data_IF_987364678054
#
_entry.id   IF_987364678054
#
_cell.length_a   1.000
_cell.length_b   1.000
_cell.length_c   1.000
_cell.angle_alpha   90.00
_cell.angle_beta   90.00
_cell.angle_gamma   90.00
#
_symmetry.space_group_name_H-M   'P 1'
#
loop_
_entity.id
_entity.type
_entity.pdbx_description
1 polymer ?
#
# COMPACT_ATOMS: atom_id res chain seq x y z
N UNK A 1 32.09 5.84 2.48
CA UNK A 1 31.26 4.89 3.19
C UNK A 1 30.17 4.05 2.50
N UNK A 2 30.62 3.20 1.85
CA UNK A 2 29.72 2.63 0.86
C UNK A 2 28.53 1.89 1.76
N UNK A 3 27.25 1.68 1.20
CA UNK A 3 25.85 1.44 1.65
C UNK A 3 26.43 -0.14 1.92
N UNK A 4 27.13 -1.16 1.37
CA UNK A 4 27.11 -2.31 1.81
C UNK A 4 28.49 -2.19 2.74
N UNK A 5 29.50 -1.42 3.22
CA UNK A 5 29.83 -0.95 4.12
C UNK A 5 28.97 -1.16 5.62
N UNK A 6 28.42 -0.25 5.22
CA UNK A 6 26.83 -0.22 6.57
C UNK A 6 26.08 -1.32 6.68
N UNK A 7 25.81 -2.09 5.71
CA UNK A 7 25.04 -3.02 5.67
C UNK A 7 26.38 -3.95 6.57
N UNK A 8 27.17 -4.24 6.58
CA UNK A 8 28.35 -5.22 7.18
C UNK A 8 28.23 -5.22 8.49
N UNK A 9 28.69 -3.53 8.62
CA UNK A 9 28.28 -3.50 10.46
C UNK A 9 26.70 -3.47 11.23
N UNK A 10 26.14 -3.75 10.49
CA UNK A 10 24.59 -4.56 10.70
C UNK A 10 24.69 -5.62 10.49
N UNK A 11 25.67 -6.61 10.40
CA UNK A 11 25.50 -8.22 9.97
C UNK A 11 26.25 -9.09 10.89
N UNK A 12 27.24 -7.99 11.68
CA UNK A 12 28.42 -8.62 12.53
C UNK A 12 27.79 -9.98 13.98
N UNK A 13 27.33 -10.71 13.50
CA UNK A 13 27.81 -11.92 14.01
C UNK A 13 28.93 -12.48 14.11
N UNK A 14 29.70 -12.18 14.73
CA UNK A 14 30.86 -12.37 14.87
C UNK A 14 31.50 -13.71 14.24
N UNK A 15 32.69 -13.44 13.18
CA UNK A 15 33.90 -14.64 12.98
C UNK A 15 34.37 -13.52 11.89
N UNK A 16 35.72 -13.70 12.41
CA UNK A 16 37.16 -12.78 11.38
C UNK A 16 38.01 -14.08 11.85
N UNK A 17 38.91 -13.92 10.93
CA UNK A 17 39.28 -13.47 9.54
C UNK A 17 39.88 -15.05 8.30
N UNK A 18 39.94 -14.18 7.21
CA UNK A 18 41.31 -14.37 6.80
C UNK A 18 41.50 -13.41 5.13
N UNK A 19 43.10 -13.23 4.91
CA UNK A 19 43.75 -12.66 3.76
C UNK A 19 43.64 -13.39 2.99
N UNK A 20 43.53 -12.51 1.66
CA UNK A 20 44.72 -12.98 0.48
C UNK A 20 44.54 -12.17 -0.26
N UNK A 21 45.05 -11.16 -0.79
CA UNK A 21 45.54 -10.62 -2.16
C UNK A 21 45.19 -10.96 -3.16
N UNK A 22 45.19 -9.55 -3.72
CA UNK A 22 44.97 -9.40 -5.78
C UNK A 22 46.65 -9.66 -6.22
N UNK A 23 47.09 -9.66 -7.69
CA UNK A 23 46.37 -9.27 -8.43
C UNK A 23 46.67 -8.87 -10.10
N UNK A 24 45.55 -8.11 -10.53
CA UNK A 24 46.04 -7.60 -12.33
C UNK A 24 46.22 -8.23 -13.27
N UNK A 25 45.78 -8.40 -14.83
CA UNK A 25 46.39 -8.01 -15.62
C UNK A 25 45.22 -7.31 -16.51
N UNK A 26 46.28 -6.68 -18.03
CA UNK A 26 46.03 -5.71 -18.28
C UNK A 26 45.49 -6.33 -20.16
N UNK A 27 45.10 -4.79 -20.99
CA UNK A 27 45.51 -5.27 -22.29
C UNK A 27 44.35 -5.21 -23.20
N UNK A 28 43.98 -4.65 -24.26
CA UNK A 28 43.72 -4.36 -25.66
C UNK A 28 42.51 -4.31 -26.17
N UNK A 29 42.37 -3.13 -27.36
CA UNK A 29 41.21 -2.85 -28.29
C UNK A 29 41.65 -3.18 -29.56
N UNK A 30 41.60 -3.20 -30.89
CA UNK A 30 40.40 -2.43 -31.20
C UNK A 30 39.36 -3.40 -32.33
N UNK A 31 38.39 -2.39 -33.23
CA UNK A 31 38.48 -1.97 -34.60
C UNK A 31 36.88 -2.21 -34.41
N UNK A 32 36.63 -1.12 -35.16
CA UNK A 32 36.18 -0.22 -36.64
C UNK A 32 34.78 -0.38 -37.02
N UNK A 33 33.87 0.90 -37.13
CA UNK A 33 32.95 0.85 -38.76
C UNK A 33 31.90 1.96 -38.41
N UNK A 34 31.84 3.43 -38.87
CA UNK A 34 30.90 3.96 -39.50
C UNK A 34 30.29 3.81 -40.11
N UNK A 35 29.49 4.67 -41.41
CA UNK A 35 28.40 5.26 -40.65
C UNK A 35 26.99 4.81 -41.33
N UNK A 36 25.74 5.58 -41.03
CA UNK A 36 24.84 5.80 -41.90
C UNK A 36 23.60 6.58 -41.54
N UNK A 37 23.43 7.79 -41.91
CA UNK A 37 22.10 8.63 -41.48
C UNK A 37 21.20 8.02 -41.80
N UNK A 38 20.30 8.83 -40.91
CA UNK A 38 19.15 9.19 -41.53
C UNK A 38 18.00 9.86 -40.24
N UNK A 39 18.40 11.29 -40.25
CA UNK A 39 16.79 11.96 -39.33
C UNK A 39 15.67 11.89 -40.06
N UNK A 40 14.86 11.01 -39.39
CA UNK A 40 13.32 10.95 -38.96
C UNK A 40 12.88 11.30 -37.75
N UNK A 41 11.38 12.07 -37.50
CA UNK A 41 11.21 12.51 -35.95
C UNK A 41 10.97 11.72 -35.33
N UNK A 42 11.79 11.78 -34.21
CA UNK A 42 12.05 10.96 -32.90
C UNK A 42 10.31 10.81 -32.29
N UNK A 43 9.28 10.04 -32.68
CA UNK A 43 8.77 9.97 -31.69
C UNK A 43 8.92 9.31 -30.71
N UNK A 44 8.98 9.91 -29.15
CA UNK A 44 9.52 9.54 -28.12
C UNK A 44 8.44 9.09 -27.76
N UNK A 45 8.12 7.80 -27.26
CA UNK A 45 7.80 6.28 -26.75
C UNK A 45 8.35 5.60 -25.72
N UNK A 46 8.29 6.56 -24.88
CA UNK A 46 8.78 6.46 -23.59
C UNK A 46 8.95 5.16 -22.85
N UNK A 47 10.61 4.20 -22.84
CA UNK A 47 10.57 3.35 -21.90
C UNK A 47 10.08 3.74 -20.93
N UNK A 48 8.89 3.25 -20.50
CA UNK A 48 8.69 2.92 -18.92
C UNK A 48 9.11 1.67 -18.48
N UNK A 49 10.24 2.15 -17.70
CA UNK A 49 11.66 1.08 -16.79
C UNK A 49 10.29 0.38 -16.19
N UNK A 50 11.21 -1.16 -15.78
CA UNK A 50 10.83 -1.97 -14.37
C UNK A 50 10.34 -0.90 -12.95
N UNK A 51 8.91 -1.35 -12.50
CA UNK A 51 9.21 -0.66 -11.35
C UNK A 51 8.93 -1.96 -9.91
N UNK A 52 9.63 -1.74 -8.99
CA UNK A 52 9.68 -2.87 -7.38
C UNK A 52 8.14 -2.19 -6.67
N UNK A 53 7.50 -2.83 -5.96
CA UNK A 53 5.92 -2.49 -5.54
C UNK A 53 6.74 -3.30 -4.27
N UNK A 54 7.26 -2.71 -2.74
CA UNK A 54 7.09 -3.17 -1.65
C UNK A 54 6.32 -3.19 -0.23
N UNK A 55 6.14 -4.25 0.23
CA UNK A 55 5.49 -3.90 1.23
C UNK A 55 6.19 -3.93 2.58
N UNK A 56 5.53 -3.67 3.48
CA UNK A 56 6.40 -3.45 4.93
C UNK A 56 6.43 -4.66 5.51
N UNK A 57 6.10 -5.70 4.93
CA UNK A 57 6.47 -7.40 5.38
C UNK A 57 7.82 -7.90 4.64
N UNK A 58 8.27 -6.65 3.75
CA UNK A 58 9.03 -6.82 2.68
C UNK A 58 8.92 -8.17 1.84
N UNK A 59 7.52 -8.07 1.81
CA UNK A 59 7.20 -9.20 0.42
C UNK A 59 7.57 -7.58 -0.96
N UNK A 60 7.61 -8.27 -2.02
CA UNK A 60 7.71 -7.95 -3.35
C UNK A 60 7.48 -7.97 -4.49
N UNK A 61 6.95 -7.29 -5.27
CA UNK A 61 6.70 -7.66 -6.74
C UNK A 61 7.03 -6.61 -8.19
N UNK A 62 7.43 -7.18 -9.37
CA UNK A 62 7.79 -6.14 -10.30
C UNK A 62 6.77 -5.77 -11.25
N UNK A 63 6.68 -4.99 -11.96
CA UNK A 63 5.68 -4.70 -13.10
C UNK A 63 6.61 -3.57 -13.93
N UNK A 64 6.29 -3.85 -15.41
CA UNK A 64 6.90 -3.02 -16.73
C UNK A 64 5.73 -2.28 -17.03
N UNK A 65 4.66 -2.01 -16.35
CA UNK A 65 3.46 -0.91 -16.36
C UNK A 65 3.36 -0.57 -15.31
N UNK A 66 4.51 0.42 -14.76
CA UNK A 66 3.92 0.78 -13.27
C UNK A 66 2.86 2.34 -13.21
N UNK A 67 2.81 2.76 -14.33
CA UNK A 67 1.50 3.98 -14.53
C UNK A 67 -0.21 3.49 -14.35
N UNK A 68 0.12 1.98 -14.57
CA UNK A 68 -1.59 1.16 -14.62
C UNK A 68 -1.55 1.43 -12.94
N UNK A 69 -0.72 1.79 -12.11
CA UNK A 69 -0.51 1.10 -10.37
C UNK A 69 -0.38 2.48 -9.77
N UNK A 70 -0.99 2.89 -8.83
CA UNK A 70 -0.83 3.90 -7.29
C UNK A 70 0.39 3.64 -7.44
N UNK A 71 0.79 5.35 -6.61
CA UNK A 71 1.98 4.53 -5.33
C UNK A 71 1.93 3.81 -4.42
N UNK A 72 0.80 3.96 -3.86
CA UNK A 72 0.19 2.52 -2.96
C UNK A 72 -0.74 1.89 -3.53
N UNK A 73 -0.95 0.03 -3.10
CA UNK A 73 -1.86 -0.59 -4.27
C UNK A 73 -1.98 -1.72 -2.84
N UNK A 74 -3.33 -1.92 -2.95
CA UNK A 74 -3.77 -3.20 -1.91
C UNK A 74 -3.91 -4.04 -2.60
N UNK A 75 -3.38 -5.29 -2.54
CA UNK A 75 -3.50 -6.82 -3.02
C UNK A 75 -3.47 -7.70 -1.84
N UNK A 76 -4.67 -8.45 -1.89
CA UNK A 76 -4.76 -9.63 -0.68
C UNK A 76 -4.58 -9.39 0.36
N UNK A 77 -5.27 -8.34 0.77
CA UNK A 77 -4.87 -7.20 2.66
C UNK A 77 -3.80 -7.18 2.45
N UNK A 78 -2.22 -6.73 1.93
CA UNK A 78 -1.26 -6.14 2.03
C UNK A 78 -1.01 -5.29 1.26
N UNK A 79 -0.27 -3.64 1.93
CA UNK A 79 -0.23 -2.36 1.10
C UNK A 79 0.70 -2.99 0.56
N UNK A 80 1.60 -2.49 -1.04
CA UNK A 80 2.75 -2.56 -1.48
C UNK A 80 2.45 -1.41 -1.82
N UNK A 81 3.61 -0.40 -1.26
CA UNK A 81 3.84 0.90 -1.94
C UNK A 81 5.45 0.76 -3.42
N UNK A 82 4.87 1.44 -4.47
CA UNK A 82 6.37 1.66 -4.93
C UNK A 82 7.05 2.09 -4.97
N UNK A 83 8.30 1.64 -4.98
CA UNK A 83 9.53 1.82 -4.10
C UNK A 83 10.24 3.27 -5.33
N UNK A 84 10.88 3.88 -4.51
CA UNK A 84 11.57 5.25 -4.51
C UNK A 84 12.39 4.94 -3.17
N UNK A 85 13.51 6.11 -3.44
CA UNK A 85 14.70 6.40 -2.20
C UNK A 85 14.27 6.41 -0.95
N UNK A 86 13.39 7.33 -0.67
CA UNK A 86 12.74 7.61 0.34
C UNK A 86 11.93 6.36 0.87
N UNK A 87 11.48 5.90 0.39
CA UNK A 87 10.47 4.64 0.93
C UNK A 87 11.42 3.59 1.10
N UNK A 88 12.55 3.65 0.40
CA UNK A 88 14.02 2.53 0.72
C UNK A 88 14.35 2.78 1.90
N UNK A 89 14.57 4.01 2.27
CA UNK A 89 15.17 4.78 3.42
C UNK A 89 14.49 4.34 4.36
N UNK A 90 13.25 4.58 4.66
CA UNK A 90 12.28 4.11 5.81
C UNK A 90 12.19 2.28 5.90
N UNK A 91 12.23 1.57 4.70
CA UNK A 91 12.44 -0.09 5.14
C UNK A 91 13.61 0.11 5.72
N UNK A 92 14.87 0.41 5.34
CA UNK A 92 15.77 0.44 6.07
C UNK A 92 15.66 0.36 7.72
N UNK A 93 14.87 1.69 7.97
CA UNK A 93 14.91 1.40 9.20
C UNK A 93 14.13 0.86 9.76
N UNK A 94 13.20 0.39 9.05
CA UNK A 94 12.36 -0.87 9.55
C UNK A 94 13.40 -2.07 9.86
N UNK A 95 14.13 -2.59 9.04
CA UNK A 95 14.70 -3.16 9.57
C UNK A 95 16.01 -3.25 10.28
N UNK A 96 16.50 -2.00 10.77
CA UNK A 96 17.49 -1.49 11.68
C UNK A 96 16.41 -2.15 13.16
N UNK A 97 14.98 -1.66 13.03
CA UNK A 97 14.22 -2.15 13.94
C UNK A 97 13.99 -3.05 14.63
N UNK A 98 13.79 -4.14 13.54
CA UNK A 98 13.88 -5.59 13.72
C UNK A 98 15.20 -6.46 14.01
N UNK A 99 16.23 -5.74 13.54
CA UNK A 99 17.98 -6.24 14.39
C UNK A 99 17.25 -5.77 15.87
N UNK A 100 17.04 -4.62 16.05
CA UNK A 100 17.16 -4.62 17.62
C UNK A 100 15.93 -5.20 18.30
N UNK A 101 14.96 -5.90 17.49
CA UNK A 101 14.08 -6.83 18.20
C UNK A 101 14.71 -7.86 18.80
N UNK A 102 15.44 -8.29 17.28
CA UNK A 102 16.31 -10.10 17.35
C UNK A 102 16.95 -9.52 18.46
N UNK A 103 17.97 -8.41 18.83
CA UNK A 103 19.39 -8.51 19.56
C UNK A 103 18.58 -8.51 21.35
N UNK A 104 17.30 -7.91 21.22
CA UNK A 104 16.17 -7.81 22.34
C UNK A 104 15.74 -9.28 22.83
N UNK A 105 15.64 -10.19 21.84
CA UNK A 105 14.76 -11.57 21.70
C UNK A 105 13.62 -11.64 21.59
N UNK A 106 13.28 -10.19 21.06
CA UNK A 106 11.13 -10.28 20.80
C UNK A 106 11.18 -10.72 19.51
N UNK A 107 12.12 -11.42 18.84
CA UNK A 107 11.94 -11.69 17.03
C UNK A 107 12.69 -12.89 16.89
N UNK A 108 12.10 -14.04 16.46
CA UNK A 108 12.92 -15.80 16.39
C UNK A 108 13.99 -15.22 15.59
N UNK A 109 15.26 -15.36 15.49
CA UNK A 109 16.07 -15.75 14.22
C UNK A 109 16.21 -16.01 13.16
N UNK A 110 15.41 -17.09 12.78
CA UNK A 110 14.87 -18.01 11.51
C UNK A 110 13.99 -16.48 10.69
N UNK A 111 12.66 -15.88 12.03
CA UNK A 111 11.68 -15.33 11.26
C UNK A 111 12.64 -13.61 10.76
N UNK A 112 13.39 -13.31 11.36
CA UNK A 112 14.77 -12.53 11.40
C UNK A 112 15.78 -12.47 9.91
N UNK A 113 15.99 -13.32 9.81
CA UNK A 113 16.74 -14.56 8.38
C UNK A 113 15.83 -13.98 7.30
N UNK A 114 14.21 -14.47 7.30
CA UNK A 114 13.41 -14.31 6.24
C UNK A 114 13.36 -12.39 5.69
N UNK A 115 13.39 -11.92 7.18
CA UNK A 115 13.00 -10.20 6.24
C UNK A 115 14.19 -9.98 6.00
N UNK A 116 15.33 -10.53 6.28
CA UNK A 116 16.88 -10.26 5.50
C UNK A 116 16.86 -10.53 3.97
N UNK A 117 16.66 -11.44 4.06
CA UNK A 117 16.51 -12.38 2.18
C UNK A 117 16.07 -11.31 1.91
N UNK A 118 14.61 -11.33 1.95
CA UNK A 118 13.68 -10.42 1.17
C UNK A 118 13.95 -8.84 1.14
N UNK A 119 14.50 -8.25 2.05
CA UNK A 119 15.47 -6.87 2.26
C UNK A 119 16.20 -7.28 0.72
N UNK A 120 17.42 -7.84 0.87
CA UNK A 120 18.48 -8.25 0.24
C UNK A 120 17.59 -8.23 -1.25
N UNK A 121 16.32 -8.72 -2.04
CA UNK A 121 16.33 -8.81 -3.00
C UNK A 121 15.91 -7.11 -3.37
N UNK A 122 15.11 -6.61 -2.35
CA UNK A 122 14.63 -4.79 -2.77
C UNK A 122 15.92 -4.19 -2.91
N UNK A 123 17.13 -4.44 -1.82
CA UNK A 123 18.41 -3.68 -1.86
C UNK A 123 19.09 -3.91 -3.27
N UNK A 124 19.43 -5.08 -4.07
CA UNK A 124 19.61 -5.43 -5.09
C UNK A 124 18.92 -4.43 -6.16
N UNK A 125 17.60 -4.71 -6.02
CA UNK A 125 16.88 -3.86 -7.31
C UNK A 125 16.98 -2.23 -7.49
N UNK A 126 16.70 -2.28 -5.45
CA UNK A 126 17.51 -0.57 -5.55
C UNK A 126 18.59 -0.10 -6.04
N UNK A 127 18.99 -0.62 -5.86
CA UNK A 127 20.97 -0.62 -6.16
C UNK A 127 20.77 -0.36 -7.73
N UNK A 128 20.68 -1.41 -8.44
CA UNK A 128 20.42 -1.34 -10.18
C UNK A 128 19.62 -0.16 -10.81
N UNK A 129 18.64 0.27 -9.66
CA UNK A 129 18.04 1.04 -10.56
C UNK A 129 18.34 2.52 -10.09
N UNK A 130 18.33 2.77 -8.66
CA UNK A 130 18.58 4.29 -8.59
C UNK A 130 20.10 5.23 -8.44
N UNK A 131 20.79 3.97 -8.15
CA UNK A 131 22.28 3.88 -7.46
C UNK A 131 22.36 4.27 -6.08
N UNK A 132 23.61 3.86 -5.43
CA UNK A 132 23.94 3.77 -3.92
C UNK A 132 23.98 5.47 -4.23
N UNK A 133 24.49 6.44 -4.36
CA UNK A 133 24.51 7.53 -4.13
C UNK A 133 23.44 8.26 -3.42
N UNK A 134 22.31 8.12 -4.53
CA UNK A 134 20.87 8.41 -4.57
C UNK A 134 19.82 7.85 -3.25
N UNK A 135 20.19 6.54 -2.94
CA UNK A 135 19.71 6.01 -1.92
C UNK A 135 20.35 6.25 -0.48
N UNK A 136 21.91 6.63 -0.14
CA UNK A 136 22.28 7.23 0.68
C UNK A 136 22.59 8.69 1.34
N UNK A 137 22.09 9.04 0.30
CA UNK A 137 20.99 10.26 0.08
C UNK A 137 19.87 10.85 0.83
N UNK A 138 19.05 10.43 0.55
CA UNK A 138 17.56 9.68 1.19
C UNK A 138 17.70 9.29 2.28
N UNK A 139 18.52 7.97 2.71
CA UNK A 139 18.84 7.63 4.34
C UNK A 139 19.24 8.89 4.76
N UNK A 140 19.95 9.97 4.67
CA UNK A 140 20.45 10.75 5.05
C UNK A 140 19.57 11.66 5.35
N UNK A 141 18.85 12.36 4.19
CA UNK A 141 17.60 13.20 4.16
C UNK A 141 16.02 13.36 5.12
N UNK A 142 16.49 11.90 4.74
CA UNK A 142 14.67 11.13 5.16
C UNK A 142 14.71 12.04 7.20
N UNK A 143 13.30 12.37 7.52
CA UNK A 143 12.78 12.27 8.49
C UNK A 143 11.43 11.52 8.98
N UNK A 144 12.12 10.43 9.53
CA UNK A 144 10.78 9.25 9.43
C UNK A 144 10.02 9.73 10.52
N UNK A 145 9.90 10.40 11.60
CA UNK A 145 8.59 11.18 12.21
C UNK A 145 7.72 11.50 11.14
N UNK A 146 8.17 12.09 10.24
CA UNK A 146 6.98 12.93 9.64
C UNK A 146 6.72 12.24 8.17
N UNK A 147 7.36 10.88 7.91
CA UNK A 147 7.40 10.18 6.75
C UNK A 147 5.91 9.22 6.37
N UNK A 148 5.02 9.18 6.04
CA UNK A 148 3.84 8.57 6.12
C UNK A 148 4.09 7.14 5.73
N UNK A 149 3.58 6.06 6.61
CA UNK A 149 3.65 4.32 6.60
C UNK A 149 3.12 4.48 5.46
N UNK A 150 3.64 3.04 4.72
CA UNK A 150 2.09 2.63 3.15
C UNK A 150 0.90 2.61 4.21
N UNK A 151 -0.06 3.71 2.96
CA UNK A 151 -1.41 3.31 3.88
C UNK A 151 -2.61 3.42 2.34
N UNK A 152 -3.29 2.82 2.23
CA UNK A 152 -4.22 2.24 1.31
C UNK A 152 -5.41 3.74 1.69
N UNK A 153 -4.94 4.52 1.29
CA UNK A 153 -5.67 5.92 1.34
C UNK A 153 -6.29 6.32 0.05
N UNK A 154 -7.50 6.50 -0.20
CA UNK A 154 -7.97 7.05 -1.49
C UNK A 154 -7.92 8.73 -1.63
N UNK A 155 -7.20 9.55 -0.72
CA UNK A 155 -7.13 10.89 -0.66
C UNK A 155 -5.80 11.40 -0.74
N UNK A 156 -4.51 9.82 -1.35
CA UNK A 156 -3.14 10.34 -1.28
C UNK A 156 -2.77 10.27 -2.63
N UNK A 157 -3.49 10.27 -3.41
CA UNK A 157 -3.10 10.52 -5.45
C UNK A 157 -3.71 11.56 -5.75
N UNK A 158 -3.95 13.00 -4.62
CA UNK A 158 -4.28 14.15 -5.63
C UNK A 158 -3.04 15.69 -4.74
N UNK A 159 -2.27 15.50 -4.86
CA UNK A 159 -1.37 16.50 -4.26
C UNK A 159 -0.19 16.42 -5.24
N UNK A 160 0.50 17.25 -6.46
CA UNK A 160 1.51 17.63 -6.71
C UNK A 160 2.31 18.23 -6.09
N UNK A 161 3.45 18.17 -5.56
CA UNK A 161 4.95 18.94 -4.84
C UNK A 161 5.17 20.18 -5.55
N UNK A 162 4.76 21.04 -5.28
CA UNK A 162 5.84 22.44 -5.07
C UNK A 162 5.10 23.66 -4.67
N UNK A 163 5.62 24.65 -3.75
CA UNK A 163 6.51 25.01 -3.17
C UNK A 163 6.54 26.21 -2.34
N UNK A 164 6.76 25.77 -0.81
CA UNK A 164 7.13 26.95 -0.29
C UNK A 164 6.54 28.25 0.44
N UNK A 165 6.25 28.92 1.40
CA UNK A 165 5.93 28.60 2.86
C UNK A 165 5.24 29.69 3.39
N UNK A 166 4.61 30.44 3.79
CA UNK A 166 3.65 31.41 4.54
C UNK A 166 2.78 30.99 5.65
N UNK A 167 3.01 31.59 7.00
CA UNK A 167 2.51 32.11 7.92
C UNK A 167 1.45 31.18 8.43
N UNK A 168 1.66 31.08 10.26
CA UNK A 168 0.91 30.53 11.14
C UNK A 168 -0.48 31.54 11.43
N UNK A 169 -1.54 31.54 10.59
CA UNK A 169 -2.62 31.80 10.64
C UNK A 169 -3.56 31.15 11.29
N UNK A 170 -3.52 31.40 12.69
CA UNK A 170 -4.84 29.85 13.37
C UNK A 170 -6.38 30.04 12.41
N UNK A 171 -6.45 28.93 11.56
CA UNK A 171 -7.52 28.88 11.17
C UNK A 171 -8.83 28.42 11.91
N UNK A 172 -9.67 29.95 11.92
CA UNK A 172 -11.03 29.22 13.03
C UNK A 172 -11.64 28.45 12.97
N UNK A 173 -12.40 27.85 13.69
CA UNK A 173 -12.87 26.42 13.63
C UNK A 173 -13.67 26.46 12.74
N UNK A 174 -14.05 26.08 11.80
CA UNK A 174 -14.96 25.74 10.85
C UNK A 174 -16.24 24.80 11.69
N UNK A 175 -17.70 25.34 11.17
CA UNK A 175 -18.48 24.49 11.57
C UNK A 175 -18.12 22.91 12.12
N UNK A 176 -18.36 22.31 13.02
CA UNK A 176 -18.51 20.95 13.44
C UNK A 176 -19.43 20.38 12.87
N UNK A 177 -18.78 20.04 11.77
CA UNK A 177 -20.03 18.83 10.78
C UNK A 177 -19.80 17.36 11.74
N UNK A 178 -21.10 17.17 12.02
CA UNK A 178 -21.02 16.19 13.24
C UNK A 178 -20.79 14.91 12.34
N UNK A 179 -19.69 14.12 13.18
CA UNK A 179 -19.12 12.82 12.01
C UNK A 179 -19.85 11.82 12.57
N UNK A 180 -20.21 11.52 10.98
CA UNK A 180 -21.23 10.27 10.87
C UNK A 180 -20.49 8.72 11.74
N UNK A 181 -21.19 8.37 13.03
CA UNK A 181 -20.58 7.67 13.79
C UNK A 181 -21.47 6.38 14.33
N UNK A 182 -21.56 5.24 13.84
CA UNK A 182 -22.37 4.12 13.73
C UNK A 182 -21.43 2.67 14.02
N UNK A 183 -21.41 1.78 15.07
CA UNK A 183 -22.50 2.33 16.42
C UNK A 183 -22.27 3.54 17.10
N UNK A 184 -22.85 4.05 17.86
CA UNK A 184 -22.29 4.97 18.46
C UNK A 184 -21.55 4.56 19.84
N UNK A 185 -21.53 3.42 20.19
CA UNK A 185 -21.12 3.32 21.48
C UNK A 185 -20.24 2.11 20.72
N UNK A 186 -19.30 1.24 21.90
CA UNK A 186 -18.94 0.12 21.62
C UNK A 186 -16.88 0.34 21.31
N UNK A 187 -15.88 -0.45 21.91
CA UNK A 187 -14.77 -0.43 21.05
C UNK A 187 -13.97 -0.54 19.98
N UNK A 188 -14.45 0.79 19.31
CA UNK A 188 -13.69 0.36 17.77
C UNK A 188 -12.61 1.14 17.52
N UNK A 189 -11.52 0.57 16.77
CA UNK A 189 -10.30 0.81 16.99
C UNK A 189 -10.21 1.98 15.74
N UNK A 190 -11.01 1.65 14.76
CA UNK A 190 -11.05 2.23 13.21
C UNK A 190 -12.66 2.86 12.98
N UNK A 191 -12.34 4.26 12.28
CA UNK A 191 -13.83 4.63 12.11
C UNK A 191 -13.44 5.61 10.25
N UNK A 192 -13.89 4.91 9.24
CA UNK A 192 -14.52 5.42 7.81
C UNK A 192 -15.28 6.51 8.21
N UNK A 193 -14.46 7.37 6.99
CA UNK A 193 -15.59 8.50 6.80
C UNK A 193 -16.44 8.13 5.64
N UNK A 194 -17.88 8.26 6.31
CA UNK A 194 -18.88 8.08 5.12
C UNK A 194 -19.55 9.53 4.72
N UNK A 195 -19.48 9.78 3.40
CA UNK A 195 -20.24 11.20 2.89
C UNK A 195 -21.42 10.63 3.36
N UNK A 196 -22.33 12.14 3.40
CA UNK A 196 -23.67 12.24 3.73
C UNK A 196 -24.74 11.66 2.42
N UNK A 197 -24.02 11.70 1.04
CA UNK A 197 -24.63 11.55 -0.21
C UNK A 197 -24.76 9.43 -0.24
N UNK A 198 -23.59 9.15 0.89
CA UNK A 198 -23.69 7.43 1.01
C UNK A 198 -24.99 6.95 1.71
N UNK A 199 -25.24 8.27 3.10
CA UNK A 199 -26.24 7.56 4.19
C UNK A 199 -27.53 7.98 3.34
N UNK A 200 -27.87 9.04 2.81
CA UNK A 200 -29.03 9.47 2.00
C UNK A 200 -29.41 7.85 0.76
N UNK A 201 -28.09 7.63 0.63
CA UNK A 201 -28.52 6.34 -0.25
C UNK A 201 -29.13 4.78 0.12
N UNK A 202 -28.62 4.86 1.63
CA UNK A 202 -28.53 3.84 2.53
C UNK A 202 -30.35 3.89 3.12
N UNK A 203 -30.29 5.25 2.96
CA UNK A 203 -31.72 5.85 4.23
C UNK A 203 -32.51 5.01 2.74
N UNK A 204 -32.55 5.49 1.55
CA UNK A 204 -33.47 4.98 0.67
C UNK A 204 -33.80 3.63 0.62
N UNK A 205 -32.99 2.41 0.82
CA UNK A 205 -32.98 1.39 0.68
C UNK A 205 -33.42 0.93 2.26
N UNK A 206 -33.11 1.11 3.26
CA UNK A 206 -33.15 0.95 4.32
C UNK A 206 -34.48 -0.28 4.60
N UNK A 207 -35.21 0.63 4.69
CA UNK A 207 -37.04 -0.34 5.08
C UNK A 207 -37.08 -1.01 4.17
N UNK A 208 -36.38 -1.23 2.82
CA UNK A 208 -36.33 -2.73 2.14
C UNK A 208 -35.33 -3.84 3.25
N UNK A 209 -34.04 -3.52 2.74
CA UNK A 209 -33.28 -4.21 3.34
C UNK A 209 -33.97 -4.92 4.87
N UNK A 210 -34.48 -3.87 5.47
CA UNK A 210 -34.61 -4.46 6.93
C UNK A 210 -35.60 -5.41 6.82
N UNK A 211 -36.39 -5.19 5.74
CA UNK A 211 -38.18 -6.30 5.75
C UNK A 211 -36.97 -7.42 4.66
N UNK A 212 -36.04 -7.53 4.45
CA UNK A 212 -35.13 -9.11 3.61
C UNK A 212 -34.67 -9.27 4.60
N UNK A 213 -34.04 -8.90 6.06
CA UNK A 213 -33.51 -9.86 7.42
C UNK A 213 -32.19 -9.12 7.17
N UNK A 214 -31.44 -8.43 6.46
CA UNK A 214 -30.31 -7.33 6.65
C UNK A 214 -30.04 -6.58 8.15
N UNK A 215 -29.29 -6.42 9.32
CA UNK A 215 -29.49 -5.88 10.26
C UNK A 215 -28.68 -4.10 10.11
N UNK A 216 -29.30 -3.34 11.00
CA UNK A 216 -28.95 -1.80 10.72
C UNK A 216 -27.16 -1.11 10.56
N UNK A 217 -26.86 -2.73 11.70
CA UNK A 217 -25.07 -2.51 11.41
C UNK A 217 -24.47 -2.86 10.36
N UNK A 218 -25.16 -3.98 9.68
CA UNK A 218 -24.87 -3.95 8.22
C UNK A 218 -25.03 -3.14 6.76
N UNK A 219 -25.57 -2.22 6.90
CA UNK A 219 -26.25 -1.21 6.67
C UNK A 219 -25.44 0.13 7.16
N UNK A 220 -25.11 0.60 7.82
CA UNK A 220 -25.00 1.69 8.49
C UNK A 220 -23.14 1.79 9.43
N UNK A 221 -22.97 0.82 9.42
CA UNK A 221 -21.75 0.33 10.55
C UNK A 221 -19.90 1.13 9.69
N UNK A 222 -20.10 2.18 10.65
CA UNK A 222 -18.65 3.03 9.54
C UNK A 222 -17.71 2.61 10.64
N UNK A 223 -17.47 1.90 11.66
CA UNK A 223 -16.40 1.85 12.72
C UNK A 223 -16.20 0.21 13.19
N UNK A 224 -14.73 -0.48 12.95
CA UNK A 224 -14.51 -1.59 13.32
C UNK A 224 -13.16 -1.47 14.24
N UNK A 225 -13.24 -3.09 14.54
CA UNK A 225 -12.11 -3.68 14.88
C UNK A 225 -10.82 -3.83 13.99
N UNK A 226 -10.79 -3.97 12.57
CA UNK A 226 -9.47 -3.72 11.77
C UNK A 226 -9.73 -2.69 11.10
N UNK A 227 -9.28 -1.87 10.14
CA UNK A 227 -9.10 -1.03 9.35
C UNK A 227 -9.99 -0.95 7.99
N UNK A 228 -10.69 -0.57 7.73
CA UNK A 228 -11.52 -0.32 6.46
C UNK A 228 -10.75 -0.74 5.19
N UNK A 229 -10.94 -1.97 4.19
CA UNK A 229 -11.93 -2.58 4.15
C UNK A 229 -11.90 -3.71 4.81
N UNK A 230 -10.85 -3.85 5.48
CA UNK A 230 -10.74 -5.28 6.65
C UNK A 230 -11.43 -5.60 7.62
N UNK A 231 -11.95 -6.62 7.78
CA UNK A 231 -13.07 -7.25 8.50
C UNK A 231 -14.56 -7.23 8.13
N UNK A 232 -15.06 -7.98 8.74
CA UNK A 232 -16.93 -7.94 8.62
C UNK A 232 -17.31 -7.08 9.39
N UNK A 233 -16.87 -5.80 9.89
CA UNK A 233 -17.26 -4.81 11.01
C UNK A 233 -18.39 -4.23 9.92
N UNK A 234 -17.51 -3.97 8.90
CA UNK A 234 -18.31 -2.43 7.81
C UNK A 234 -19.14 -2.80 7.13
N UNK A 235 -20.68 -2.17 7.41
CA UNK A 235 -21.91 -1.75 6.25
C UNK A 235 -21.77 -1.28 5.16
N UNK A 236 -22.63 -1.75 4.42
CA UNK A 236 -22.95 -0.67 3.06
C UNK A 236 -22.70 0.54 2.84
N UNK A 237 -22.78 1.02 3.86
CA UNK A 237 -22.32 2.72 3.94
C UNK A 237 -21.48 3.07 3.55
N UNK A 238 -20.32 2.03 3.67
CA UNK A 238 -18.99 2.21 3.94
C UNK A 238 -18.19 2.15 2.16
N UNK A 239 -19.31 1.35 1.51
CA UNK A 239 -18.70 0.97 -0.23
C UNK A 239 -19.54 1.61 -1.13
N UNK A 240 -20.31 2.59 -0.63
CA UNK A 240 -20.73 3.12 -1.44
C UNK A 240 -20.59 4.84 -1.94
N UNK A 241 -20.31 4.90 -3.22
CA UNK A 241 -19.67 6.35 -3.29
C UNK A 241 -20.43 7.11 -3.76
N UNK A 242 -20.10 8.54 -3.79
CA UNK A 242 -21.09 9.74 -4.36
C UNK A 242 -21.72 8.96 -5.83
N UNK A 243 -20.17 8.64 -6.71
CA UNK A 243 -20.86 8.46 -8.01
C UNK A 243 -21.71 6.98 -8.75
N UNK A 244 -21.32 5.87 -7.52
CA UNK A 244 -22.01 4.60 -7.26
C UNK A 244 -23.48 4.65 -7.32
N UNK A 245 -24.76 4.20 -7.50
CA UNK A 245 -25.91 4.07 -7.18
C UNK A 245 -25.83 2.46 -6.74
N UNK A 246 -27.30 2.16 -5.72
CA UNK A 246 -27.39 1.04 -5.19
C UNK A 246 -28.42 0.38 -6.13
N UNK A 247 -27.90 -0.72 -6.46
CA UNK A 247 -29.31 -1.83 -7.34
C UNK A 247 -30.31 -2.26 -6.96
N UNK A 248 -30.03 -3.85 -7.31
CA UNK A 248 -30.63 -4.57 -6.64
C UNK A 248 -30.69 -4.99 -5.15
N UNK A 249 -31.61 -4.92 -4.38
CA UNK A 249 -31.49 -4.88 -2.40
C UNK A 249 -32.67 -6.35 -2.69
N UNK A 250 -31.32 -7.49 -2.58
CA UNK A 250 -32.33 -8.75 -1.49
C UNK A 250 -31.97 -9.11 -0.66
N UNK A 251 -32.09 -10.66 0.37
CA UNK A 251 -32.22 -10.93 1.36
C UNK A 251 -30.57 -11.26 1.02
N UNK A 252 -29.85 -11.81 0.21
CA UNK A 252 -28.59 -12.14 -0.07
C UNK A 252 -27.57 -11.18 -0.23
N UNK A 253 -28.00 -10.30 -0.78
CA UNK A 253 -26.94 -9.43 -1.29
C UNK A 253 -27.60 -7.90 -1.70
N UNK A 254 -27.13 -6.88 -1.63
CA UNK A 254 -27.17 -5.87 -2.64
C UNK A 254 -26.41 -5.40 -3.56
N UNK A 255 -27.35 -4.76 -4.33
CA UNK A 255 -25.96 -4.44 -5.25
C UNK A 255 -25.43 -3.04 -5.14
N UNK A 256 -23.98 -2.58 -6.02
CA UNK A 256 -23.81 -1.49 -6.08
C UNK A 256 -23.36 -1.47 -7.41
N UNK A 257 -23.51 -0.11 -8.12
CA UNK A 257 -23.67 0.09 -9.47
C UNK A 257 -22.85 1.37 -9.60
N UNK A 258 -21.54 1.10 -10.05
CA UNK A 258 -20.24 1.95 -10.94
C UNK A 258 -20.90 3.23 -11.29
N UNK A 259 -19.97 4.26 -11.92
CA UNK A 259 -20.73 5.05 -13.40
C UNK A 259 -21.14 4.95 -14.19
N UNK A 260 -21.94 5.08 -15.05
CA UNK A 260 -21.25 5.08 -16.29
C UNK A 260 -20.32 5.87 -17.38
N UNK A 261 -19.73 5.03 -18.69
CA UNK A 261 -20.70 3.95 -19.40
C UNK A 261 -20.44 2.81 -19.18
N UNK A 262 -19.74 2.35 -18.25
CA UNK A 262 -19.40 1.04 -18.30
C UNK A 262 -19.97 0.16 -17.00
N UNK A 263 -20.83 0.65 -15.92
CA UNK A 263 -21.75 0.73 -14.39
C UNK A 263 -21.19 -0.63 -14.11
N UNK A 264 -19.77 -1.12 -13.47
CA UNK A 264 -19.34 -2.14 -12.87
C UNK A 264 -20.45 -2.44 -12.14
N UNK A 265 -21.10 -3.90 -11.62
CA UNK A 265 -22.23 -4.08 -10.64
C UNK A 265 -21.11 -5.18 -9.58
N UNK A 266 -21.19 -4.78 -8.67
CA UNK A 266 -20.54 -5.40 -7.06
C UNK A 266 -21.87 -5.71 -6.42
N UNK A 267 -21.10 -6.85 -5.70
CA UNK A 267 -22.42 -7.36 -4.85
C UNK A 267 -22.06 -7.37 -3.18
N UNK A 268 -22.46 -6.55 -2.25
CA UNK A 268 -22.40 -6.72 -0.98
C UNK A 268 -23.57 -7.90 -0.25
N UNK A 269 -22.59 -8.63 0.20
CA UNK A 269 -23.15 -10.20 0.50
C UNK A 269 -23.94 -9.97 2.09
N UNK A 270 -24.93 -10.61 2.21
CA UNK A 270 -25.05 -10.81 4.12
C UNK A 270 -24.81 -11.69 4.02
N UNK A 271 -23.76 -11.66 5.29
CA UNK A 271 -23.10 -13.01 5.99
C UNK A 271 -24.37 -13.69 7.21
N UNK A 272 -25.07 -12.57 7.32
CA UNK A 272 -26.13 -13.08 8.41
C UNK A 272 -27.28 -14.31 7.90
N UNK A 273 -27.04 -14.36 6.62
CA UNK A 273 -27.94 -15.22 5.91
C UNK A 273 -27.42 -16.60 5.18
N UNK A 274 -28.47 -17.44 5.33
CA UNK A 274 -27.39 -18.63 3.86
C UNK A 274 -27.57 -18.43 2.55
N UNK A 275 -26.30 -18.67 2.04
CA UNK A 275 -26.39 -18.26 0.76
C UNK A 275 -26.15 -19.74 -0.24
N UNK A 276 -26.98 -19.96 -0.76
CA UNK A 276 -27.31 -21.05 -1.47
C UNK A 276 -26.33 -21.88 -2.40
N UNK A 277 -25.57 -20.70 -3.20
CA UNK A 277 -24.01 -20.73 -3.75
C UNK A 277 -23.25 -21.17 -3.30
N UNK A 278 -23.28 -21.00 -1.73
CA UNK A 278 -21.55 -21.78 -1.44
C UNK A 278 -21.79 -22.76 -0.53
N UNK A 279 -21.20 -23.74 -1.15
CA UNK A 279 -20.86 -25.02 -0.50
C UNK A 279 -20.24 -24.90 0.88
N UNK A 280 -21.20 -24.68 1.98
CA UNK A 280 -20.41 -25.11 3.74
C UNK A 280 -19.61 -26.78 3.25
N UNK A 281 -18.31 -26.61 3.36
CA UNK A 281 -17.49 -27.72 3.30
C UNK A 281 -18.11 -27.39 5.22
N UNK A 282 -18.90 -28.87 5.63
CA UNK A 282 -18.84 -28.81 6.99
C UNK A 282 -17.64 -29.56 7.09
N UNK A 283 -17.18 -28.92 8.33
CA UNK A 283 -15.40 -29.78 9.10
C UNK A 283 -16.52 -30.05 10.06
N UNK A 284 -17.22 -31.94 9.25
CA UNK A 284 -17.53 -33.17 10.47
C UNK A 284 -15.87 -33.87 10.53
N UNK A 285 -15.63 -33.99 12.27
CA UNK A 285 -14.65 -34.62 12.60
C UNK A 285 -13.36 -34.00 12.70
#
# INVERSE_FOLDING_TARGET
MSLLELMMQQTAGGSAPVDTSNPSVDVSKPETSEPAERNGPQETADSDGTALYAATNLDSWETDKPRYFARDVGMDGVCYRRLDPEYYAWLRHKMALAKKALEAGRLDSAAFDGLRTRFNDIHAWAVARFGENELLAAVRSLDLKTYPPPAIDPAAQSRPACAAPICPVACPSGPAVEQYLYPKDGEWRFTEKVPQSAIDKVDAVRDQALSLGWSEARLYQNRGRFRFPCGEDYGLVCFVDAKERIGDVTRQYIEIIGPPPRENRLRFHNPDVDQPWLKKTNPEI
#
